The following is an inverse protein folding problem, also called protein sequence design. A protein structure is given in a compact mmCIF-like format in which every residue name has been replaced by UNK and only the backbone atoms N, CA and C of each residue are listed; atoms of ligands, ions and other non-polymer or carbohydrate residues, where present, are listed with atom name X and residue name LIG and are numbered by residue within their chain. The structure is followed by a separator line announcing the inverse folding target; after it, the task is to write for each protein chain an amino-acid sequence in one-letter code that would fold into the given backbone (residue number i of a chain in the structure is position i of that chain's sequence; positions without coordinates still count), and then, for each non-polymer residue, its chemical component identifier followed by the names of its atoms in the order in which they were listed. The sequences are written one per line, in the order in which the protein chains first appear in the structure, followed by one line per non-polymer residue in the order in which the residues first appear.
data_IF_287111212511
#
_entry.id   IF_287111212511
#
_cell.length_a   1.000
_cell.length_b   1.000
_cell.length_c   1.000
_cell.angle_alpha   90.00
_cell.angle_beta   90.00
_cell.angle_gamma   90.00
#
_symmetry.space_group_name_H-M   'P 1'
#
loop_
_entity.id
_entity.type
_entity.pdbx_description
1 polymer ?
#
# COMPACT_ATOMS: atom_id res chain seq x y z
N UNK A 1 9.38 23.42 -1.16
CA UNK A 1 9.46 22.06 -0.75
C UNK A 1 9.16 22.38 1.37
N UNK A 2 7.76 21.42 1.72
CA UNK A 2 7.52 21.13 3.14
C UNK A 2 8.99 20.32 3.80
N UNK A 3 9.11 21.49 4.83
CA UNK A 3 10.07 20.97 5.95
C UNK A 3 9.80 19.90 6.88
N UNK A 4 10.72 18.92 6.78
CA UNK A 4 10.58 17.72 7.74
C UNK A 4 12.06 17.70 8.47
N UNK A 5 11.67 16.33 8.95
CA UNK A 5 12.69 15.99 10.04
C UNK A 5 13.86 15.03 9.23
N UNK A 6 13.80 15.04 8.03
CA UNK A 6 14.03 13.72 6.97
C UNK A 6 15.45 13.93 7.02
N UNK A 7 16.50 14.88 7.86
CA UNK A 7 17.63 14.41 8.35
C UNK A 7 18.06 13.89 9.85
N UNK A 8 17.17 13.62 10.09
CA UNK A 8 17.14 12.88 11.48
C UNK A 8 16.48 11.52 11.20
N UNK A 9 16.13 11.18 10.71
CA UNK A 9 15.69 9.49 9.91
C UNK A 9 16.75 8.74 9.35
N UNK A 10 16.47 7.63 10.11
CA UNK A 10 17.51 6.29 10.14
C UNK A 10 17.02 5.82 8.79
N UNK A 11 18.37 5.49 8.14
CA UNK A 11 18.17 4.13 6.81
C UNK A 11 18.65 2.97 6.81
N UNK A 12 17.78 2.46 7.07
CA UNK A 12 18.22 1.12 7.48
C UNK A 12 17.90 0.15 6.76
N UNK A 13 19.11 -1.14 6.68
CA UNK A 13 18.83 -2.29 5.62
C UNK A 13 17.49 -3.27 6.35
N UNK A 14 16.60 -3.42 5.34
CA UNK A 14 15.83 -4.63 6.20
C UNK A 14 15.78 -6.04 4.35
N UNK A 15 15.98 -6.58 4.65
CA UNK A 15 15.91 -8.35 3.55
C UNK A 15 14.23 -8.74 3.61
N UNK A 16 14.02 -9.18 2.54
CA UNK A 16 13.04 -9.99 2.30
C UNK A 16 13.33 -10.89 0.99
N UNK A 17 12.82 -12.07 0.86
CA UNK A 17 12.27 -12.65 -0.34
C UNK A 17 11.38 -13.13 -0.98
N UNK A 18 11.26 -13.08 -2.50
CA UNK A 18 10.10 -12.99 -3.19
C UNK A 18 9.53 -14.81 -2.95
N UNK A 19 8.03 -14.49 -2.32
CA UNK A 19 7.71 -15.26 -1.44
C UNK A 19 6.38 -16.11 -2.49
N UNK A 20 6.21 -17.58 -2.52
CA UNK A 20 5.17 -18.29 -3.24
C UNK A 20 3.65 -17.53 -2.98
N UNK A 21 3.13 -17.69 -3.95
CA UNK A 21 1.16 -17.46 -3.71
C UNK A 21 1.00 -18.45 -2.51
N UNK A 22 0.25 -18.28 -1.63
CA UNK A 22 -0.76 -18.95 -1.14
C UNK A 22 -2.15 -19.25 -1.24
N UNK A 23 -2.62 -20.58 -0.44
CA UNK A 23 -3.96 -20.94 -0.64
C UNK A 23 -3.79 -21.33 0.46
N UNK A 24 -5.18 -20.61 1.79
CA UNK A 24 -5.18 -20.84 2.63
C UNK A 24 -5.77 -22.77 3.15
N UNK A 25 -5.89 -22.99 4.17
CA UNK A 25 -6.92 -24.45 4.57
C UNK A 25 -7.90 -24.74 3.46
N UNK A 26 -8.68 -23.64 3.70
CA UNK A 26 -9.94 -23.81 2.08
C UNK A 26 -9.26 -23.17 0.65
N UNK A 27 -9.37 -24.35 -0.11
CA UNK A 27 -9.25 -24.24 -1.57
C UNK A 27 -10.25 -23.20 -1.99
N UNK A 28 -11.44 -23.15 -1.16
CA UNK A 28 -12.89 -22.52 -1.57
C UNK A 28 -12.75 -20.62 -0.91
N UNK A 29 -13.16 -19.68 -1.51
CA UNK A 29 -13.23 -18.13 -1.38
C UNK A 29 -14.78 -18.32 -0.89
N UNK A 30 -15.49 -17.75 -0.30
CA UNK A 30 -17.11 -17.54 -0.49
C UNK A 30 -17.13 -16.47 -0.68
N UNK A 31 -17.83 -15.65 -1.38
CA UNK A 31 -18.07 -14.89 -2.19
C UNK A 31 -19.13 -14.07 -1.15
N UNK A 32 -19.12 -12.76 -1.24
CA UNK A 32 -20.21 -12.06 -0.25
C UNK A 32 -21.82 -12.04 -0.50
N UNK A 33 -21.95 -13.18 -1.75
CA UNK A 33 -23.48 -13.86 -2.15
C UNK A 33 -23.47 -15.16 -1.54
N UNK A 34 -22.34 -15.81 -0.72
CA UNK A 34 -22.60 -16.98 -0.02
C UNK A 34 -21.86 -17.88 -1.05
N UNK A 35 -21.32 -17.58 -1.82
CA UNK A 35 -21.02 -18.41 -3.42
C UNK A 35 -19.48 -19.02 -3.28
N UNK A 36 -19.43 -20.15 -3.47
CA UNK A 36 -17.78 -21.29 -2.84
C UNK A 36 -16.63 -20.28 -5.06
N UNK A 37 -15.58 -20.42 -4.76
CA UNK A 37 -15.09 -20.04 -5.82
C UNK A 37 -13.62 -20.12 -5.83
N UNK A 38 -13.25 -20.41 -6.54
CA UNK A 38 -11.28 -20.51 -6.95
C UNK A 38 -10.52 -19.70 -7.49
N UNK A 39 -10.04 -19.09 -6.82
CA UNK A 39 -9.35 -17.96 -7.59
C UNK A 39 -7.78 -17.40 -7.06
N UNK A 40 -6.56 -16.83 -8.31
CA UNK A 40 -5.71 -16.71 -7.69
C UNK A 40 -5.45 -15.48 -6.17
N UNK A 41 -4.38 -14.95 -5.58
CA UNK A 41 -4.81 -14.38 -4.29
C UNK A 41 -3.17 -13.80 -4.14
N UNK A 42 -3.03 -13.72 -3.13
CA UNK A 42 -1.84 -12.72 -2.51
C UNK A 42 -0.31 -13.81 -2.99
N UNK A 43 0.83 -13.31 -2.77
CA UNK A 43 2.10 -13.60 -2.51
C UNK A 43 2.58 -13.92 -4.29
N UNK A 44 3.38 -13.95 -4.45
CA UNK A 44 3.92 -14.33 -5.70
C UNK A 44 5.08 -13.49 -6.42
N UNK A 45 5.04 -13.13 -7.90
CA UNK A 45 5.40 -13.14 -8.92
C UNK A 45 4.37 -13.07 -9.71
N UNK A 46 3.42 -11.53 -9.61
CA UNK A 46 2.09 -11.03 -10.89
C UNK A 46 2.48 -10.44 -11.82
N UNK A 47 2.98 -11.77 -12.76
CA UNK A 47 3.42 -10.88 -14.07
C UNK A 47 2.46 -10.29 -15.44
N UNK A 48 1.45 -10.03 -14.78
CA UNK A 48 0.28 -9.64 -15.86
C UNK A 48 -0.49 -8.38 -15.14
N UNK A 49 0.21 -7.76 -13.83
CA UNK A 49 -0.65 -6.88 -13.15
C UNK A 49 0.54 -6.27 -12.42
N UNK A 50 0.55 -4.83 -12.19
CA UNK A 50 1.83 -4.20 -11.65
C UNK A 50 0.94 -2.70 -11.29
N UNK A 51 1.60 -2.38 -10.69
CA UNK A 51 1.23 -0.80 -10.06
C UNK A 51 0.42 -0.01 -11.52
N UNK A 52 -0.78 0.70 -11.14
CA UNK A 52 -1.10 1.27 -12.81
C UNK A 52 -2.24 1.16 -13.41
N UNK A 53 -2.18 -0.75 -12.59
CA UNK A 53 -3.18 -1.30 -13.51
C UNK A 53 -4.81 -0.84 -12.77
N UNK A 54 -5.92 -1.40 -13.36
CA UNK A 54 -7.44 -1.40 -12.69
C UNK A 54 -6.81 -2.29 -11.36
N UNK A 55 -7.37 -1.94 -9.84
CA UNK A 55 -7.44 -2.49 -8.99
C UNK A 55 -8.74 -3.80 -8.21
N UNK A 56 -9.59 -3.00 -9.74
CA UNK A 56 -11.29 -4.38 -9.61
C UNK A 56 -11.29 -4.63 -10.91
N UNK A 57 -12.28 -6.23 -11.17
CA UNK A 57 -12.30 -6.18 -12.37
C UNK A 57 -11.51 -7.79 -12.64
N UNK A 58 -10.31 -7.86 -11.99
CA UNK A 58 -10.07 -9.20 -11.78
C UNK A 58 -10.62 -10.41 -11.34
N UNK A 59 -10.48 -11.58 -12.48
CA UNK A 59 -10.65 -13.19 -11.65
C UNK A 59 -10.13 -13.54 -10.43
N UNK A 60 -10.16 -12.86 -9.44
CA UNK A 60 -9.21 -12.93 -8.28
C UNK A 60 -9.41 -12.16 -6.69
N UNK A 61 -8.67 -12.81 -5.77
CA UNK A 61 -8.86 -12.26 -4.44
C UNK A 61 -7.30 -11.64 -3.56
N UNK A 62 -7.75 -10.57 -3.47
CA UNK A 62 -6.42 -9.98 -2.67
C UNK A 62 -4.91 -10.33 -3.53
N UNK A 63 -5.47 -9.95 -4.96
CA UNK A 63 -3.93 -10.07 -5.96
C UNK A 63 -3.21 -9.05 -5.42
N UNK A 64 -1.66 -9.25 -5.15
CA UNK A 64 -1.20 -8.12 -5.13
C UNK A 64 0.07 -7.84 -5.88
N UNK A 65 0.08 -6.71 -6.79
CA UNK A 65 1.16 -6.17 -8.00
C UNK A 65 2.09 -6.17 -7.64
N UNK A 66 2.85 -6.66 -9.02
CA UNK A 66 4.36 -7.06 -9.18
C UNK A 66 5.04 -8.36 -8.67
N UNK A 67 5.59 -7.79 -7.54
CA UNK A 67 6.51 -8.74 -6.43
C UNK A 67 6.34 -8.96 -5.24
N UNK A 68 5.80 -9.81 -4.56
CA UNK A 68 5.60 -9.83 -3.23
C UNK A 68 6.76 -10.58 -2.33
N UNK A 69 7.42 -9.59 -1.50
CA UNK A 69 8.04 -10.09 -0.44
C UNK A 69 7.86 -10.45 0.71
N UNK A 70 8.87 -11.50 1.59
CA UNK A 70 8.48 -11.69 3.20
C UNK A 70 9.88 -12.11 3.57
N UNK A 71 9.75 -11.75 4.69
CA UNK A 71 11.30 -12.40 5.58
C UNK A 71 10.64 -13.21 6.10
N UNK A 72 11.02 -14.54 5.68
CA UNK A 72 10.57 -15.86 6.39
C UNK A 72 12.17 -16.48 7.50
N UNK A 73 12.30 -15.57 7.94
CA UNK A 73 13.88 -15.95 8.65
C UNK A 73 13.29 -15.31 10.11
N UNK A 74 12.99 -16.75 11.34
CA UNK A 74 12.91 -17.09 11.77
C UNK A 74 13.33 -17.03 13.11
N UNK A 75 13.60 -16.22 14.16
CA UNK A 75 14.63 -16.09 15.34
C UNK A 75 13.82 -16.45 16.52
N UNK A 76 14.07 -17.40 17.67
CA UNK A 76 13.68 -17.95 18.60
C UNK A 76 13.12 -17.08 19.83
N UNK A 77 13.80 -15.98 19.56
CA UNK A 77 13.19 -14.59 20.69
C UNK A 77 12.16 -13.88 20.17
N UNK A 78 11.71 -13.56 18.62
CA UNK A 78 11.19 -12.70 17.55
C UNK A 78 10.89 -13.81 16.42
N UNK A 79 9.95 -15.12 16.75
CA UNK A 79 9.71 -15.89 15.69
C UNK A 79 9.44 -15.43 14.27
N UNK A 80 8.71 -13.91 14.21
CA UNK A 80 8.02 -13.34 13.35
C UNK A 80 8.80 -11.77 13.45
N UNK A 81 9.95 -11.63 13.70
CA UNK A 81 9.92 -10.09 13.93
C UNK A 81 11.09 -9.61 13.07
N UNK A 82 11.48 -10.17 11.85
CA UNK A 82 12.23 -9.79 10.84
C UNK A 82 11.06 -9.83 9.81
N UNK A 83 9.95 -10.55 9.19
CA UNK A 83 8.43 -10.45 8.31
C UNK A 83 7.85 -8.85 9.10
N UNK A 84 8.04 -8.87 9.81
CA UNK A 84 7.51 -7.69 10.54
C UNK A 84 8.15 -6.48 10.77
N UNK A 85 9.48 -6.26 10.51
CA UNK A 85 10.22 -5.38 10.64
C UNK A 85 10.61 -5.29 9.29
N UNK A 86 10.15 -6.22 8.17
CA UNK A 86 10.35 -5.78 6.43
C UNK A 86 9.35 -5.11 6.59
N UNK A 87 8.21 -5.42 6.99
CA UNK A 87 6.62 -4.43 6.29
C UNK A 87 6.44 -3.30 7.01
N UNK A 88 7.38 -3.26 8.65
CA UNK A 88 7.02 -1.82 9.28
C UNK A 88 8.04 -1.08 8.42
N UNK A 89 8.98 -1.18 8.63
CA UNK A 89 10.12 0.52 8.09
C UNK A 89 10.50 0.05 6.34
N UNK A 90 9.68 -0.71 5.66
CA UNK A 90 9.79 -0.66 4.39
C UNK A 90 8.71 0.29 4.50
N UNK A 91 9.03 1.49 3.41
CA UNK A 91 7.84 2.48 3.16
C UNK A 91 7.93 2.79 1.86
N UNK A 92 6.36 3.42 1.29
CA UNK A 92 6.58 3.46 -0.22
C UNK A 92 7.43 4.37 -0.87
N UNK A 93 8.14 4.20 -1.90
CA UNK A 93 8.83 4.88 -2.60
C UNK A 93 10.20 4.54 -2.39
N UNK A 94 10.43 3.36 -0.76
CA UNK A 94 12.00 2.89 -0.96
C UNK A 94 12.51 2.12 -1.90
N UNK A 95 13.76 2.35 -1.82
CA UNK A 95 14.67 1.63 -3.23
C UNK A 95 14.62 0.03 -2.96
N UNK A 96 14.23 -1.19 -4.11
CA UNK A 96 14.60 -2.31 -3.89
C UNK A 96 15.54 -2.79 -4.71
N UNK A 97 16.28 -3.84 -4.21
CA UNK A 97 17.38 -4.30 -4.80
C UNK A 97 17.30 -6.06 -5.09
N UNK A 98 17.41 -6.85 -6.03
CA UNK A 98 17.53 -7.82 -5.87
C UNK A 98 19.32 -8.43 -5.74
N UNK A 99 19.17 -8.95 -4.52
CA UNK A 99 20.90 -9.43 -4.15
C UNK A 99 21.05 -10.73 -4.23
N UNK A 100 20.46 -11.19 -4.86
CA UNK A 100 20.74 -12.94 -5.36
C UNK A 100 20.13 -12.99 -6.62
N UNK A 101 20.27 -14.05 -7.54
CA UNK A 101 19.77 -14.73 -8.43
C UNK A 101 19.98 -13.98 -9.97
N UNK A 102 19.56 -14.61 -10.79
CA UNK A 102 19.33 -13.89 -12.12
C UNK A 102 19.17 -12.54 -12.22
N UNK A 103 18.15 -11.93 -11.73
CA UNK A 103 18.06 -10.38 -11.47
C UNK A 103 18.99 -9.78 -10.40
N UNK A 104 20.22 -10.37 -9.90
CA UNK A 104 21.00 -9.77 -9.21
C UNK A 104 21.27 -8.84 -9.95
N UNK A 105 21.13 -7.57 -8.89
CA UNK A 105 21.70 -6.05 -9.58
C UNK A 105 20.12 -5.34 -9.54
N UNK A 106 19.41 -5.77 -10.33
CA UNK A 106 18.13 -5.18 -10.64
C UNK A 106 17.11 -4.15 -9.67
N UNK A 107 17.07 -2.88 -9.84
CA UNK A 107 16.41 -2.32 -9.03
C UNK A 107 14.87 -2.38 -9.49
N UNK A 108 14.13 -1.79 -8.33
CA UNK A 108 12.65 -2.07 -8.00
C UNK A 108 12.16 -0.47 -6.69
N UNK A 109 10.98 0.07 -6.91
CA UNK A 109 10.63 0.38 -5.97
C UNK A 109 9.39 -0.24 -4.95
N UNK A 110 9.47 -0.26 -3.38
CA UNK A 110 8.19 -0.24 -3.13
C UNK A 110 6.94 0.37 -3.17
N UNK A 111 6.01 -0.17 -3.31
CA UNK A 111 4.61 0.23 -3.95
C UNK A 111 3.62 -0.10 -3.16
N UNK A 112 3.69 -1.07 -2.17
CA UNK A 112 2.61 -1.63 -1.15
C UNK A 112 3.17 -2.35 -0.26
N UNK A 113 1.78 -2.13 0.36
CA UNK A 113 2.04 -3.81 1.65
C UNK A 113 0.72 -3.99 2.14
N UNK A 114 0.54 -5.14 2.75
CA UNK A 114 0.06 -6.02 2.89
C UNK A 114 -0.59 -6.76 4.23
N UNK A 115 -0.99 -6.20 5.36
CA UNK A 115 -1.16 -6.26 6.57
C UNK A 115 -1.86 -7.84 6.64
N UNK A 116 -1.56 -8.65 7.77
CA UNK A 116 -2.08 -9.66 8.24
C UNK A 116 -1.12 -10.85 7.60
N UNK A 117 -0.41 -10.72 6.77
CA UNK A 117 0.29 -12.13 5.82
C UNK A 117 1.64 -11.15 5.76
N UNK A 118 1.62 -10.01 5.99
CA UNK A 118 2.85 -9.17 6.40
C UNK A 118 3.69 -9.12 5.16
N UNK A 119 2.91 -8.99 3.71
CA UNK A 119 3.85 -9.16 2.66
C UNK A 119 3.75 -7.42 2.00
N UNK A 120 4.92 -6.91 1.59
CA UNK A 120 5.52 -5.72 1.21
C UNK A 120 5.61 -6.35 -0.99
N UNK A 121 5.03 -5.11 -1.36
CA UNK A 121 4.90 -5.26 -2.60
C UNK A 121 5.61 -4.45 -3.39
N UNK A 122 6.88 -5.23 -4.51
CA UNK A 122 7.49 -4.18 -4.91
C UNK A 122 7.90 -4.27 -6.65
N UNK A 123 7.82 -3.01 -7.21
CA UNK A 123 7.37 -3.19 -8.52
C UNK A 123 8.60 -3.11 -9.24
N UNK A 124 9.12 -3.59 -10.33
CA UNK A 124 10.08 -3.81 -11.10
C UNK A 124 9.65 -4.01 -12.22
N UNK A 125 10.68 -3.64 -13.41
CA UNK A 125 10.57 -3.62 -14.53
C UNK A 125 10.31 -5.25 -15.54
N UNK A 126 9.30 -5.21 -16.37
CA UNK A 126 8.94 -6.46 -16.45
C UNK A 126 9.85 -7.40 -16.87
N UNK A 127 10.99 -7.15 -17.54
CA UNK A 127 12.67 -7.88 -17.92
C UNK A 127 12.71 -8.49 -16.28
N UNK A 128 12.58 -7.48 -15.57
CA UNK A 128 13.38 -8.00 -14.26
C UNK A 128 12.18 -9.13 -13.28
N UNK A 129 11.13 -8.64 -13.83
CA UNK A 129 10.32 -10.09 -13.26
C UNK A 129 10.19 -11.49 -13.81
N UNK A 130 10.80 -11.24 -14.93
CA UNK A 130 10.73 -12.12 -15.70
C UNK A 130 11.96 -13.51 -15.21
N UNK A 131 12.98 -12.86 -14.93
CA UNK A 131 14.16 -13.08 -14.45
C UNK A 131 14.07 -13.52 -12.77
N UNK A 132 13.12 -13.11 -12.25
CA UNK A 132 12.82 -13.12 -10.82
C UNK A 132 12.28 -14.78 -10.35
N UNK A 133 13.06 -15.32 -9.33
CA UNK A 133 12.55 -16.70 -9.15
C UNK A 133 11.77 -16.57 -7.34
N UNK A 134 11.24 -17.47 -7.08
CA UNK A 134 10.96 -17.68 -6.00
C UNK A 134 12.27 -17.95 -4.60
N UNK A 135 12.06 -17.32 -3.73
CA UNK A 135 13.29 -17.54 -2.71
C UNK A 135 14.38 -16.11 -3.29
N UNK A 136 14.40 -15.43 -4.69
CA UNK A 136 15.24 -14.68 -4.66
C UNK A 136 15.72 -13.28 -3.19
N UNK A 137 16.30 -12.84 -3.06
CA UNK A 137 16.84 -12.19 -1.77
C UNK A 137 16.93 -10.41 -2.50
N UNK A 138 15.90 -9.95 -1.98
CA UNK A 138 15.43 -8.18 -2.37
C UNK A 138 15.81 -7.43 -0.89
N UNK A 139 16.96 -7.10 -0.90
CA UNK A 139 17.13 -5.77 -0.16
C UNK A 139 16.49 -4.91 -0.25
N UNK A 140 15.95 -4.08 0.84
CA UNK A 140 15.01 -2.90 0.51
C UNK A 140 15.96 -1.67 1.58
N UNK A 141 16.04 -0.94 1.39
CA UNK A 141 17.07 0.33 1.51
C UNK A 141 15.31 1.33 2.22
N UNK A 142 15.30 0.70 3.68
CA UNK A 142 13.98 1.05 4.38
C UNK A 142 14.35 2.35 5.05
N UNK A 143 13.64 3.70 4.54
CA UNK A 143 13.49 4.88 4.75
C UNK A 143 12.19 6.17 4.85
N UNK A 144 11.89 6.12 6.19
CA UNK A 144 10.47 7.17 6.54
C UNK A 144 10.01 6.79 7.53
N UNK A 145 10.02 5.71 7.97
CA UNK A 145 9.46 5.63 9.64
C UNK A 145 9.92 6.88 10.74
N UNK A 146 9.04 7.25 11.17
CA UNK A 146 9.19 8.84 12.11
C UNK A 146 9.26 9.97 11.69
N UNK A 147 9.13 9.69 10.38
CA UNK A 147 8.85 11.20 9.14
C UNK A 147 8.23 12.25 9.90
N UNK A 148 8.12 13.20 9.67
CA UNK A 148 7.28 14.41 10.34
C UNK A 148 6.99 15.75 9.38
N UNK A 149 6.05 16.32 9.49
CA UNK A 149 5.93 17.47 8.75
C UNK A 149 6.07 18.48 9.73
N UNK A 150 7.39 19.26 8.96
CA UNK A 150 7.32 20.36 10.84
C UNK A 150 6.56 21.39 11.15
N UNK A 151 6.47 22.01 9.83
CA UNK A 151 5.49 22.94 9.84
C UNK A 151 4.15 22.58 9.70
N UNK A 152 3.61 21.55 9.61
CA UNK A 152 2.32 20.87 9.78
C UNK A 152 1.88 19.74 10.78
N UNK A 153 2.69 19.70 12.46
CA UNK A 153 2.78 18.54 13.34
C UNK A 153 1.46 17.95 13.51
N UNK A 154 0.29 18.51 12.95
CA UNK A 154 -0.92 18.06 13.30
C UNK A 154 -1.55 16.82 11.99
N UNK A 155 -0.83 16.58 11.02
CA UNK A 155 -1.13 15.47 10.23
C UNK A 155 0.69 15.48 10.16
N UNK A 156 -0.19 13.40 10.98
CA UNK A 156 0.44 12.31 10.90
C UNK A 156 1.14 11.94 9.47
N UNK A 157 2.17 11.47 9.65
CA UNK A 157 3.06 10.80 8.17
C UNK A 157 3.27 9.27 8.59
N UNK A 158 3.01 8.26 7.90
CA UNK A 158 2.98 6.88 7.80
C UNK A 158 3.71 6.60 6.81
N UNK A 159 4.10 5.07 6.56
CA UNK A 159 4.68 4.37 5.28
C UNK A 159 4.78 4.87 3.94
N UNK A 160 5.80 6.94 4.36
CA UNK A 160 5.84 7.12 3.68
C UNK A 160 7.41 7.35 3.45
N UNK A 161 8.24 6.74 2.26
CA UNK A 161 9.47 7.55 1.94
C UNK A 161 9.62 9.08 1.65
N UNK A 162 10.95 9.69 2.14
CA UNK A 162 11.41 11.09 1.80
C UNK A 162 11.42 11.35 0.61
N UNK A 163 11.68 10.18 -0.16
CA UNK A 163 12.14 10.37 -2.08
C UNK A 163 10.40 10.75 -2.31
N UNK A 164 9.57 9.67 -2.07
CA UNK A 164 8.47 9.41 -2.40
C UNK A 164 7.52 11.19 -2.09
N UNK A 165 7.88 11.35 -0.75
CA UNK A 165 7.16 12.73 -0.31
C UNK A 165 7.68 13.66 -1.31
N UNK A 166 8.74 13.40 -1.44
CA UNK A 166 9.50 14.89 -2.59
C UNK A 166 9.19 14.57 -4.26
N UNK A 167 8.88 13.64 -4.14
CA UNK A 167 8.46 13.81 -5.71
C UNK A 167 6.73 13.65 -5.64
N UNK A 168 6.12 13.32 -5.10
CA UNK A 168 4.64 13.89 -4.45
C UNK A 168 4.64 15.32 -4.37
N UNK A 169 5.10 16.05 -3.81
CA UNK A 169 5.61 17.61 -3.75
C UNK A 169 4.10 18.30 -3.21
N UNK A 170 3.51 17.74 -1.91
CA UNK A 170 2.40 18.54 -1.69
C UNK A 170 3.11 19.32 -0.92
N UNK A 171 1.59 20.78 -0.98
CA UNK A 171 1.67 21.91 -0.60
C UNK A 171 0.72 22.69 0.41
N UNK A 172 1.32 22.99 1.08
CA UNK A 172 0.26 23.66 2.44
C UNK A 172 0.03 25.25 1.75
N UNK A 173 -1.52 25.05 2.07
CA UNK A 173 -2.09 26.44 1.64
C UNK A 173 -3.03 26.71 2.96
N UNK A 174 -3.40 27.74 3.18
CA UNK A 174 -4.07 27.97 4.72
C UNK A 174 -4.48 27.11 5.67
N UNK A 175 -2.97 26.88 6.61
CA UNK A 175 -2.45 25.84 7.05
C UNK A 175 -3.36 24.37 7.01
N UNK A 176 -3.68 23.92 5.62
CA UNK A 176 -3.78 22.92 5.36
C UNK A 176 -2.78 22.67 4.50
N UNK A 177 -2.57 21.23 4.65
CA UNK A 177 -1.88 20.56 3.16
C UNK A 177 -2.66 19.75 1.93
N UNK A 178 -2.43 20.60 1.06
CA UNK A 178 -2.82 19.74 -0.14
C UNK A 178 -2.48 18.69 -1.08
N UNK A 179 -3.02 17.48 -0.62
CA UNK A 179 -2.71 16.28 -1.06
C UNK A 179 -3.93 15.94 -2.46
N UNK A 180 -2.82 15.71 -3.78
CA UNK A 180 -3.46 15.44 -4.81
C UNK A 180 -3.65 13.96 -4.36
N UNK A 181 -5.61 13.13 -5.15
CA UNK A 181 -5.77 11.95 -5.01
C UNK A 181 -6.51 11.74 -6.28
N UNK A 182 -6.92 10.86 -6.62
CA UNK A 182 -7.94 10.05 -7.56
C UNK A 182 -9.12 9.98 -6.64
N UNK A 183 -9.19 9.50 -5.74
CA UNK A 183 -10.35 9.48 -5.07
C UNK A 183 -10.77 10.10 -3.87
N UNK A 184 -12.12 10.42 -3.29
CA UNK A 184 -12.27 10.46 -2.31
C UNK A 184 -13.69 9.24 -1.47
N UNK A 185 -13.22 8.72 -0.45
CA UNK A 185 -13.85 7.44 -0.03
C UNK A 185 -14.52 7.81 1.18
N UNK A 186 -15.74 7.36 1.80
CA UNK A 186 -16.49 7.53 2.75
C UNK A 186 -16.21 6.63 3.81
N UNK A 187 -15.78 6.85 4.47
CA UNK A 187 -15.79 5.54 6.12
C UNK A 187 -16.49 4.55 6.19
N UNK A 188 -17.50 4.73 5.69
CA UNK A 188 -18.53 4.06 6.02
C UNK A 188 -18.57 2.67 5.16
N UNK A 189 -17.53 2.29 3.92
CA UNK A 189 -17.48 1.31 2.99
C UNK A 189 -15.76 0.94 3.29
N UNK A 190 -15.46 1.26 4.24
CA UNK A 190 -14.18 0.77 5.14
C UNK A 190 -14.17 -0.50 5.82
N UNK A 191 -13.84 -1.33 5.37
CA UNK A 191 -14.12 -2.87 6.35
C UNK A 191 -12.46 -3.66 6.42
N UNK A 192 -12.58 -4.51 5.93
CA UNK A 192 -11.28 -5.70 6.78
C UNK A 192 -10.39 -4.92 6.98
N UNK A 193 -9.11 -4.64 8.69
CA UNK A 193 -8.62 -4.06 8.93
C UNK A 193 -8.56 -3.29 9.98
N UNK A 194 -10.13 -2.70 10.08
CA UNK A 194 -10.14 -2.08 11.17
C UNK A 194 -9.93 -2.75 12.80
N UNK A 195 -10.00 -1.78 13.33
CA UNK A 195 -9.62 -2.20 14.74
C UNK A 195 -8.06 -2.70 15.39
N UNK A 196 -7.45 -2.97 13.75
CA UNK A 196 -5.96 -3.33 14.13
C UNK A 196 -5.41 -2.18 14.47
N UNK A 197 -4.14 -2.65 15.10
CA UNK A 197 -3.52 -1.51 15.56
C UNK A 197 -1.76 -1.68 14.48
N UNK A 198 -2.38 -1.37 13.28
CA UNK A 198 -1.47 -1.65 12.37
C UNK A 198 -0.87 -1.04 11.06
N UNK A 199 -1.55 0.39 11.56
CA UNK A 199 -1.36 1.48 10.53
C UNK A 199 -0.28 2.14 10.51
N UNK A 200 0.89 1.28 10.35
CA UNK A 200 2.41 1.68 10.00
C UNK A 200 2.75 0.26 9.26
N UNK A 201 2.03 -0.89 9.26
CA UNK A 201 2.64 -2.29 9.05
C UNK A 201 1.64 -2.76 8.18
N UNK A 202 0.19 -2.28 7.60
CA UNK A 202 -0.66 -2.62 7.01
C UNK A 202 -1.62 -2.09 6.54
N UNK A 203 -3.04 -2.32 5.81
CA UNK A 203 -3.89 -1.42 4.71
C UNK A 203 -5.33 -1.87 5.93
N UNK A 204 -6.35 -1.61 5.28
CA UNK A 204 -7.53 -1.81 5.07
C UNK A 204 -8.01 -1.74 4.17
N UNK A 205 -9.43 -2.47 4.15
CA UNK A 205 -10.25 -2.61 2.26
C UNK A 205 -11.31 -1.70 2.36
N UNK A 206 -11.25 -0.88 0.80
CA UNK A 206 -13.07 -0.53 0.50
C UNK A 206 -13.69 -1.63 0.40
N UNK A 207 -14.91 -1.44 0.87
CA UNK A 207 -15.57 -3.03 0.50
C UNK A 207 -16.43 -2.50 -1.11
N UNK A 208 -16.48 -3.07 -1.90
CA UNK A 208 -17.02 -3.00 -2.91
C UNK A 208 -18.29 -3.32 -3.41
N UNK A 209 -19.17 -3.88 -2.56
CA UNK A 209 -19.99 -5.10 -2.86
C UNK A 209 -21.19 -4.48 -2.95
N UNK A 210 -21.71 -2.79 -3.30
CA UNK A 210 -22.68 -2.12 -3.28
C UNK A 210 -22.73 -1.68 -4.88
N UNK A 211 -22.99 -1.29 -5.55
CA UNK A 211 -22.90 -0.57 -7.31
C UNK A 211 -23.32 0.30 -7.12
N UNK A 212 -24.76 0.98 -6.53
CA UNK A 212 -25.10 1.91 -6.41
C UNK A 212 -23.80 3.41 -5.71
N UNK A 213 -23.26 2.25 -4.53
CA UNK A 213 -21.83 3.20 -3.94
C UNK A 213 -20.66 3.19 -4.66
N UNK A 214 -20.76 2.43 -5.19
CA UNK A 214 -19.70 2.15 -6.49
C UNK A 214 -19.69 2.85 -7.26
N UNK A 215 -20.70 3.26 -8.17
CA UNK A 215 -20.78 4.15 -9.01
C UNK A 215 -20.71 5.92 -8.48
N UNK A 216 -21.54 6.11 -6.96
CA UNK A 216 -21.41 7.28 -6.53
C UNK A 216 -19.58 7.97 -5.95
N UNK A 217 -19.13 6.78 -5.84
CA UNK A 217 -17.66 7.56 -5.66
C UNK A 217 -16.81 7.45 -6.85
N UNK A 218 -16.91 6.93 -7.91
CA UNK A 218 -16.38 6.01 -9.01
C UNK A 218 -15.37 5.25 -8.90
N UNK A 219 -15.55 4.44 -8.16
CA UNK A 219 -14.85 3.28 -7.65
C UNK A 219 -14.56 2.22 -8.54
N UNK A 220 -15.30 1.89 -9.95
CA UNK A 220 -14.85 1.29 -10.50
C UNK A 220 -13.45 1.22 -11.76
N UNK A 221 -12.69 2.45 -11.51
CA UNK A 221 -12.24 3.18 -12.29
C UNK A 221 -10.65 3.49 -11.19
N UNK A 222 -10.89 2.45 -10.13
CA UNK A 222 -9.53 2.61 -8.77
C UNK A 222 -8.26 1.77 -9.58
N UNK A 223 -7.12 1.99 -9.24
CA UNK A 223 -6.09 1.80 -10.18
C UNK A 223 -5.03 1.28 -9.01
N UNK A 224 -4.17 -0.02 -9.06
CA UNK A 224 -3.07 0.01 -8.06
C UNK A 224 -2.10 0.78 -7.68
N UNK A 225 -1.58 1.72 -6.85
CA UNK A 225 -1.00 2.99 -6.79
C UNK A 225 -1.82 3.97 -6.36
N UNK A 226 -2.92 4.21 -6.79
CA UNK A 226 -3.70 5.36 -6.75
C UNK A 226 -3.98 6.13 -5.17
N UNK A 227 -3.27 7.04 -4.91
CA UNK A 227 -3.66 7.67 -3.57
C UNK A 227 -4.98 8.21 -4.04
N UNK A 228 -5.45 7.80 -2.55
CA UNK A 228 -7.59 7.89 -2.44
C UNK A 228 -7.37 8.57 -0.73
N UNK A 229 -8.35 9.55 -1.00
CA UNK A 229 -8.45 10.05 0.58
C UNK A 229 -9.83 9.34 1.39
N UNK A 230 -10.02 9.73 2.54
CA UNK A 230 -10.77 8.42 3.36
C UNK A 230 -11.41 9.10 4.55
N UNK A 231 -12.80 10.11 3.87
CA UNK A 231 -13.39 11.14 4.71
C UNK A 231 -13.58 10.19 5.69
N UNK A 232 -13.89 11.03 6.96
CA UNK A 232 -14.22 10.92 8.72
C UNK A 232 -13.60 9.69 9.16
N UNK A 233 -12.32 9.44 8.88
CA UNK A 233 -11.20 8.24 8.87
C UNK A 233 -9.73 8.89 9.91
N UNK A 234 -9.78 9.10 11.17
CA UNK A 234 -8.61 9.11 11.77
C UNK A 234 -7.67 7.44 11.94
N UNK A 235 -6.62 7.58 11.66
CA UNK A 235 -5.82 6.43 11.65
C UNK A 235 -4.41 7.08 12.19
N UNK A 236 -4.43 7.94 13.53
CA UNK A 236 -3.48 8.60 14.22
C UNK A 236 -2.41 7.41 15.07
N UNK A 237 -3.41 6.10 15.26
CA UNK A 237 -2.74 5.06 15.73
C UNK A 237 -3.22 3.97 15.30
N UNK A 238 -4.54 3.95 15.70
CA UNK A 238 -5.72 2.50 15.27
C UNK A 238 -6.39 3.28 14.13
N UNK A 239 -7.18 2.50 13.17
CA UNK A 239 -8.09 3.30 12.41
C UNK A 239 -9.66 3.05 13.30
N UNK A 240 -10.12 4.33 13.06
CA UNK A 240 -11.72 4.30 13.49
C UNK A 240 -12.25 5.82 12.47
N UNK A 241 -13.72 5.56 12.86
CA UNK A 241 -14.57 7.00 12.33
C UNK A 241 -14.09 7.67 13.36
N UNK A 242 -13.70 9.05 12.80
CA UNK A 242 -14.49 10.35 13.21
C UNK A 242 -14.86 11.41 12.58
N UNK A 243 -15.46 11.87 12.65
CA UNK A 243 -16.25 12.99 12.14
C UNK A 243 -15.61 14.38 11.97
N UNK A 244 -14.98 14.64 10.18
CA UNK A 244 -14.31 15.98 10.40
C UNK A 244 -12.62 15.69 10.27
N UNK A 245 -12.23 13.75 10.68
CA UNK A 245 -10.80 13.51 10.11
C UNK A 245 -11.12 13.25 9.00
N UNK A 246 -9.65 13.33 8.03
CA UNK A 246 -9.01 12.87 6.98
C UNK A 246 -7.89 12.25 6.83
N UNK A 247 -7.64 11.07 5.88
CA UNK A 247 -7.00 10.53 6.07
C UNK A 247 -6.49 9.91 4.28
N UNK A 248 -5.45 9.94 4.20
CA UNK A 248 -4.67 9.45 2.67
C UNK A 248 -3.93 8.33 2.54
N UNK A 249 -4.57 7.87 1.57
CA UNK A 249 -3.16 6.15 1.36
C UNK A 249 -3.62 5.69 0.00
N UNK A 250 -2.93 5.03 -0.12
CA UNK A 250 -2.46 3.90 -1.53
C UNK A 250 -3.07 3.18 -1.49
N UNK A 251 -3.52 2.31 -2.46
CA UNK A 251 -4.17 1.41 -2.77
C UNK A 251 -3.24 0.44 -3.40
N UNK A 252 -3.64 -0.78 -2.46
CA UNK A 252 -1.89 -2.04 -2.51
C UNK A 252 -2.08 -3.48 -3.05
N UNK A 253 -3.36 -3.60 -2.74
CA UNK A 253 -4.13 -4.92 -3.55
C UNK A 253 -5.06 -4.98 -4.10
N UNK A 254 -6.01 -6.09 -4.66
CA UNK A 254 -7.17 -5.80 -5.63
C UNK A 254 -7.94 -6.15 -4.95
N UNK A 255 -9.22 -5.76 -5.61
CA UNK A 255 -10.66 -6.00 -5.47
C UNK A 255 -10.67 -7.36 -4.24
N UNK A 256 -11.79 -7.71 -3.75
CA UNK A 256 -11.78 -9.05 -3.05
C UNK A 256 -13.38 -9.77 -3.30
N UNK A 257 -13.21 -11.13 -2.78
CA UNK A 257 -14.95 -11.64 -3.33
C UNK A 257 -15.48 -11.78 -2.10
N UNK A 258 -14.93 -11.72 -1.27
CA UNK A 258 -15.07 -11.86 0.79
C UNK A 258 -15.76 -10.77 0.92
N UNK A 259 -16.75 -11.03 1.86
CA UNK A 259 -17.84 -10.31 2.99
C UNK A 259 -16.80 -9.57 3.66
N UNK A 260 -16.84 -8.27 3.47
CA UNK A 260 -15.90 -7.03 4.15
C UNK A 260 -14.95 -7.24 4.08
N UNK A 261 -13.78 -7.12 2.53
CA UNK A 261 -13.37 -7.00 2.28
C UNK A 261 -12.87 -6.25 -0.01
N UNK A 262 -11.76 -6.00 -0.18
CA UNK A 262 -12.02 -5.02 -0.98
C UNK A 262 -10.37 -4.58 -1.55
N UNK A 263 -10.36 -3.42 -1.86
CA UNK A 263 -8.72 -2.97 -2.49
C UNK A 263 -8.67 -2.19 -1.41
N UNK A 264 -7.27 -2.92 -0.47
CA UNK A 264 -6.99 -2.52 0.48
C UNK A 264 -5.83 -1.41 0.70
N UNK A 265 -5.90 -0.56 1.38
CA UNK A 265 -5.48 0.62 1.37
C UNK A 265 -4.45 0.63 2.37
N UNK A 266 -3.42 1.15 2.34
CA UNK A 266 -1.85 1.64 2.79
C UNK A 266 -1.70 3.12 3.27
N UNK A 267 -2.31 3.35 4.87
CA UNK A 267 -2.17 4.83 5.09
C UNK A 267 -0.72 5.49 4.85
N UNK A 268 -0.92 6.60 4.34
CA UNK A 268 0.46 7.70 4.44
C UNK A 268 0.15 9.49 5.15
N UNK A 269 -1.00 9.44 5.32
CA UNK A 269 -1.12 11.12 5.83
C UNK A 269 -2.64 10.87 6.64
N UNK A 270 -2.54 10.94 7.77
CA UNK A 270 -3.82 11.59 8.63
C UNK A 270 -4.04 12.45 9.66
N UNK A 271 -5.17 13.10 9.56
CA UNK A 271 -5.22 14.65 10.54
C UNK A 271 -6.63 14.14 11.09
N UNK A 272 -6.66 13.83 12.43
CA UNK A 272 -7.81 13.80 13.18
C UNK A 272 -8.44 14.84 13.15
N UNK A 273 -7.87 16.11 12.67
CA UNK A 273 -8.42 17.65 12.89
C UNK A 273 -9.12 18.32 11.72
N UNK A 274 -8.95 17.58 10.91
CA UNK A 274 -9.16 17.98 9.39
C UNK A 274 -8.01 19.18 8.54
N UNK A 275 -7.08 18.65 8.83
CA UNK A 275 -5.92 19.45 8.35
C UNK A 275 -5.20 19.02 7.34
N UNK A 276 -6.03 18.13 6.50
CA UNK A 276 -5.35 17.45 4.76
C UNK A 276 -6.88 17.78 4.31
N UNK A 277 -6.57 18.58 2.95
CA UNK A 277 -7.13 18.91 1.71
C UNK A 277 -7.18 18.07 0.46
N UNK A 278 -8.29 17.28 0.35
CA UNK A 278 -7.88 16.30 -0.38
C UNK A 278 -8.25 17.04 -1.97
N UNK A 279 -7.16 17.32 -3.11
CA UNK A 279 -7.50 17.71 -4.14
C UNK A 279 -7.25 16.58 -5.62
N UNK A 280 -8.49 16.56 -6.07
CA UNK A 280 -8.97 15.32 -7.16
C UNK A 280 -7.92 15.75 -8.32
N UNK A 281 -7.05 14.76 -8.67
CA UNK A 281 -6.48 14.56 -9.70
C UNK A 281 -6.17 13.47 -10.14
N UNK A 282 -6.56 12.89 -11.37
CA UNK A 282 -6.60 11.75 -12.36
C UNK A 282 -4.77 10.46 -12.63
N UNK A 283 -3.79 11.79 -11.90
CA UNK A 283 -2.31 11.49 -11.93
C UNK A 283 -1.89 11.17 -11.20
N UNK A 284 -2.77 11.04 -9.75
CA UNK A 284 -2.43 10.94 -8.34
C UNK A 284 -2.39 9.66 -8.32
N UNK A 285 -1.17 8.90 -8.83
CA UNK A 285 -0.74 7.61 -8.87
C UNK A 285 0.61 7.31 -8.84
N UNK A 286 1.28 6.29 -7.37
CA UNK A 286 2.95 6.17 -7.57
C UNK A 286 3.65 6.21 -9.31
N UNK A 287 2.62 5.10 -9.86
CA UNK A 287 3.29 4.87 -11.26
C UNK A 287 3.41 6.17 -12.13
N UNK A 288 2.84 7.00 -11.98
CA UNK A 288 3.05 8.33 -12.44
C UNK A 288 3.90 9.04 -11.96
N UNK A 289 3.57 9.29 -10.35
CA UNK A 289 4.01 10.42 -9.55
C UNK A 289 5.84 9.28 -9.62
N UNK A 290 6.15 8.69 -9.55
CA UNK A 290 7.81 7.84 -9.28
C UNK A 290 8.67 7.30 -11.13
N UNK A 291 7.22 8.01 -12.07
CA UNK A 291 7.88 7.21 -13.59
C UNK A 291 8.15 5.79 -13.45
N UNK A 292 7.40 4.98 -12.93
CA UNK A 292 7.74 3.59 -13.10
C UNK A 292 7.33 2.97 -13.90
N UNK A 293 6.29 3.24 -14.74
CA UNK A 293 6.07 3.18 -16.13
C UNK A 293 5.76 3.82 -17.63
N UNK A 294 6.24 3.26 -18.16
CA UNK A 294 6.81 4.05 -19.79
C UNK A 294 5.06 4.34 -20.57
N UNK A 295 4.43 3.31 -20.04
CA UNK A 295 2.91 2.96 -21.16
C UNK A 295 2.15 3.87 -20.23
N UNK A 296 1.49 4.74 -19.06
CA UNK A 296 1.04 5.75 -18.35
C UNK A 296 1.32 6.84 -18.82
#
# INVERSE_FOLDING_TARGET
MIRTNKDKIVKISVIGEVVSPVIGDAVYKVTADGEPVILPGVGGITYNIRVGDPAAGWMADHVEPGVSIENRVSDRRFPTGQSRALNVLSCIGNEAKVVKGDAKGEKGVVVGKHGGIEHVMVDFQPETMEKLIIEDKVMVRAYGVGLKLLDLPEVMVFNTSPYFLEAYDPKIKNGKIHLPVTHTIPASIMGSGLGRSHVASGDYDITMFCEVTCDEYGLDDLCFGDLVAIEDADHSYGRIYRKGAMSVGIVTHSNCVVAGHGPGVTTLFTSKKGAIEPVIDPDANIAKILGLRDDL
#
